data_IF_428553052876
#
_entry.id   IF_428553052876
#
_cell.length_a   1.000
_cell.length_b   1.000
_cell.length_c   1.000
_cell.angle_alpha   90.00
_cell.angle_beta   90.00
_cell.angle_gamma   90.00
#
_symmetry.space_group_name_H-M   'P 1'
#
loop_
_entity.id
_entity.type
_entity.pdbx_description
1 polymer ?
#
# COMPACT_ATOMS: atom_id res chain seq x y z
N UNK A 1 -8.35 -30.85 13.20
CA UNK A 1 -9.31 -31.77 13.03
C UNK A 1 -9.84 -32.18 11.37
N UNK A 2 -9.55 -31.12 10.50
CA UNK A 2 -9.96 -32.13 8.84
C UNK A 2 -8.82 -32.78 8.41
N UNK A 3 -7.31 -32.63 9.37
CA UNK A 3 -6.51 -34.23 8.35
C UNK A 3 -6.46 -35.03 9.45
N UNK A 4 -6.95 -35.28 10.84
CA UNK A 4 -6.92 -36.04 11.72
C UNK A 4 -7.79 -37.12 11.33
N UNK A 5 -9.33 -36.46 11.10
CA UNK A 5 -10.38 -37.29 10.09
C UNK A 5 -9.86 -37.51 9.04
N UNK A 6 -9.14 -37.46 7.68
CA UNK A 6 -8.93 -37.89 6.20
C UNK A 6 -7.69 -39.19 7.05
N UNK A 7 -7.02 -38.92 7.92
CA UNK A 7 -6.35 -40.09 8.25
C UNK A 7 -7.04 -40.92 9.09
N UNK A 8 -7.72 -40.87 9.92
CA UNK A 8 -8.52 -41.90 10.97
C UNK A 8 -9.85 -42.85 9.82
N UNK A 9 -9.79 -41.89 8.65
CA UNK A 9 -10.78 -42.60 7.56
C UNK A 9 -9.76 -43.45 5.96
N UNK A 10 -8.43 -43.02 6.93
CA UNK A 10 -7.86 -44.04 5.48
C UNK A 10 -7.70 -43.41 4.45
N UNK A 11 -8.08 -42.18 3.95
CA UNK A 11 -8.12 -41.36 2.92
C UNK A 11 -6.35 -40.35 3.11
N UNK A 12 -5.81 -40.17 3.88
CA UNK A 12 -4.51 -39.93 4.40
C UNK A 12 -3.85 -40.74 5.09
N UNK A 13 -2.14 -40.96 5.08
CA UNK A 13 -1.23 -41.37 6.05
C UNK A 13 -0.39 -40.95 7.33
N UNK A 14 -1.00 -41.38 7.78
CA UNK A 14 -0.53 -40.57 9.34
C UNK A 14 0.66 -39.47 9.00
N UNK A 15 1.37 -39.57 8.35
CA UNK A 15 2.38 -38.85 8.58
C UNK A 15 1.96 -37.86 7.76
N UNK A 16 0.91 -37.68 6.97
CA UNK A 16 -0.19 -36.31 6.90
C UNK A 16 -0.10 -35.69 7.63
N UNK A 17 0.04 -35.89 9.40
CA UNK A 17 -0.20 -35.06 10.21
C UNK A 17 1.26 -34.03 10.91
N UNK A 18 2.21 -34.98 10.37
CA UNK A 18 3.50 -34.00 10.44
C UNK A 18 3.69 -32.67 9.55
N UNK A 19 3.04 -32.66 8.39
CA UNK A 19 3.14 -31.43 7.64
C UNK A 19 1.99 -30.85 8.26
N UNK A 20 2.61 -29.67 8.72
CA UNK A 20 1.86 -28.58 9.45
C UNK A 20 2.67 -27.20 9.40
N UNK A 21 2.46 -26.49 9.36
CA UNK A 21 2.83 -24.94 9.42
C UNK A 21 3.36 -24.97 10.97
N UNK A 22 4.02 -24.81 11.90
CA UNK A 22 4.99 -24.50 12.23
C UNK A 22 4.43 -23.31 13.18
N UNK A 23 4.20 -23.85 14.72
CA UNK A 23 3.82 -22.30 16.09
C UNK A 23 4.81 -21.27 15.52
N UNK A 24 4.36 -20.34 16.04
CA UNK A 24 5.53 -19.48 16.25
C UNK A 24 6.86 -19.60 17.19
N UNK A 25 6.55 -20.39 18.00
CA UNK A 25 7.24 -20.74 19.50
C UNK A 25 8.62 -22.19 18.69
N UNK A 26 7.85 -22.89 17.93
CA UNK A 26 8.74 -24.24 16.91
C UNK A 26 9.26 -23.52 16.26
N UNK A 27 9.44 -22.39 15.38
CA UNK A 27 9.78 -21.69 14.57
C UNK A 27 10.90 -21.21 15.22
N UNK A 28 11.25 -19.97 16.32
CA UNK A 28 11.71 -19.78 17.34
C UNK A 28 12.79 -20.39 17.53
N UNK A 29 12.62 -21.45 18.00
CA UNK A 29 13.36 -22.94 18.60
C UNK A 29 14.66 -23.18 17.50
N UNK A 30 14.42 -22.80 16.15
CA UNK A 30 14.58 -23.22 14.51
C UNK A 30 15.98 -22.60 14.14
N UNK A 31 15.42 -21.30 14.64
CA UNK A 31 16.17 -19.96 14.10
C UNK A 31 17.52 -19.85 15.33
N UNK A 32 18.55 -19.64 14.43
CA UNK A 32 19.80 -19.41 14.98
C UNK A 32 20.55 -17.94 15.04
N UNK A 33 19.95 -17.22 13.95
CA UNK A 33 20.60 -15.93 14.02
C UNK A 33 19.18 -15.52 12.91
N UNK A 34 19.04 -13.96 13.07
CA UNK A 34 17.54 -13.52 12.55
C UNK A 34 18.23 -11.89 11.98
N UNK A 35 17.48 -11.77 11.01
CA UNK A 35 18.01 -10.24 10.38
C UNK A 35 16.49 -9.55 10.16
N UNK A 36 15.89 -8.73 10.73
CA UNK A 36 14.51 -8.10 10.20
C UNK A 36 14.86 -7.43 9.45
N UNK A 37 14.17 -6.88 8.34
CA UNK A 37 14.08 -5.97 7.67
C UNK A 37 12.77 -5.45 7.26
N UNK A 38 12.45 -3.96 7.53
CA UNK A 38 11.24 -3.32 7.73
C UNK A 38 10.94 -2.10 7.20
N UNK A 39 10.32 -1.43 6.46
CA UNK A 39 10.07 -0.19 6.65
C UNK A 39 9.18 0.49 7.19
N UNK A 40 8.43 -0.13 8.07
CA UNK A 40 7.68 0.04 9.07
C UNK A 40 7.99 -1.00 10.39
N UNK A 41 8.76 -1.59 11.00
CA UNK A 41 8.79 -2.85 11.99
C UNK A 41 7.91 -2.84 12.91
N UNK A 42 7.52 -4.16 13.32
CA UNK A 42 6.49 -4.26 14.00
C UNK A 42 6.96 -4.61 15.58
N UNK A 43 5.88 -4.81 16.91
CA UNK A 43 6.14 -4.45 18.19
C UNK A 43 7.09 -5.48 18.03
N UNK A 44 6.89 -6.99 18.07
CA UNK A 44 7.72 -7.97 18.12
C UNK A 44 9.29 -7.78 17.73
N UNK A 45 9.31 -6.87 16.33
CA UNK A 45 10.66 -6.74 15.90
C UNK A 45 11.64 -5.67 16.93
N UNK A 46 10.84 -4.92 17.61
CA UNK A 46 11.23 -3.75 18.15
C UNK A 46 11.21 -4.07 19.69
N UNK A 47 10.15 -5.17 20.08
CA UNK A 47 10.74 -5.85 21.24
C UNK A 47 12.24 -6.34 21.56
N UNK A 48 12.19 -7.15 20.25
CA UNK A 48 13.38 -8.35 20.52
C UNK A 48 14.99 -7.82 20.11
N UNK A 49 14.80 -6.69 19.53
CA UNK A 49 15.96 -5.27 19.79
C UNK A 49 16.24 -4.46 20.36
N UNK A 50 15.36 -4.55 21.59
CA UNK A 50 15.20 -3.37 22.37
C UNK A 50 15.05 -2.30 22.09
N UNK A 51 14.60 -1.84 20.66
CA UNK A 51 14.24 -0.58 20.62
C UNK A 51 15.75 0.31 19.82
N UNK A 52 16.46 -1.13 19.69
CA UNK A 52 18.23 -0.40 19.08
C UNK A 52 17.88 -1.75 17.43
N UNK A 53 17.22 -0.56 16.44
CA UNK A 53 17.97 -1.01 14.75
C UNK A 53 18.57 -0.09 14.38
N UNK A 54 19.29 -0.27 13.10
CA UNK A 54 19.53 0.48 11.94
C UNK A 54 18.67 1.19 11.06
N UNK A 55 19.03 2.55 10.89
CA UNK A 55 17.88 3.08 9.84
C UNK A 55 19.08 3.33 8.57
N UNK A 56 18.49 2.94 7.45
CA UNK A 56 18.88 2.98 6.19
C UNK A 56 17.83 4.12 5.92
N UNK A 57 17.78 5.16 5.90
CA UNK A 57 16.89 6.31 4.81
C UNK A 57 17.66 6.84 3.98
N UNK A 58 18.53 6.90 3.56
CA UNK A 58 19.12 7.48 2.29
C UNK A 58 19.34 6.89 1.16
N UNK A 59 18.53 7.19 0.14
CA UNK A 59 18.45 6.41 -0.93
C UNK A 59 19.71 7.45 -1.84
N UNK A 60 20.64 6.08 -2.62
CA UNK A 60 21.84 6.32 -3.58
C UNK A 60 21.64 7.55 -4.73
N UNK A 61 19.95 7.37 -5.27
CA UNK A 61 19.35 7.85 -6.23
C UNK A 61 19.25 9.51 -5.87
N UNK A 62 19.08 9.90 -4.57
CA UNK A 62 18.89 11.58 -4.62
C UNK A 62 17.14 11.43 -4.59
N UNK A 63 16.27 10.51 -4.30
CA UNK A 63 15.09 10.64 -4.64
C UNK A 63 14.67 10.97 -3.13
N UNK A 64 13.64 11.95 -2.55
CA UNK A 64 13.26 12.08 -1.65
C UNK A 64 11.82 11.10 -1.24
N UNK A 65 11.33 10.97 -0.47
CA UNK A 65 10.18 10.89 -0.06
C UNK A 65 9.05 12.06 -0.42
N UNK A 66 7.80 11.14 -0.80
CA UNK A 66 7.04 12.31 -0.76
C UNK A 66 6.28 13.69 0.07
N UNK A 67 6.11 14.58 -0.92
CA UNK A 67 5.37 15.53 0.16
C UNK A 67 4.28 15.13 0.61
N UNK A 68 3.39 15.27 1.36
CA UNK A 68 2.14 14.83 2.22
C UNK A 68 1.14 16.48 1.87
N UNK A 69 -0.13 16.64 1.21
CA UNK A 69 -0.94 17.28 2.12
C UNK A 69 -2.09 17.04 2.70
N UNK A 70 -2.44 17.40 3.25
CA UNK A 70 -4.75 16.86 3.71
C UNK A 70 -5.27 18.43 3.21
N UNK A 71 -6.16 17.58 2.71
CA UNK A 71 -7.83 18.34 2.15
C UNK A 71 -8.72 17.78 2.81
N UNK A 72 -9.74 18.60 3.07
CA UNK A 72 -10.98 18.12 3.30
C UNK A 72 -12.01 17.36 2.60
N UNK A 73 -12.77 16.88 3.08
CA UNK A 73 -13.50 15.77 2.01
C UNK A 73 -14.82 16.49 1.33
N UNK A 74 -15.20 17.50 1.49
CA UNK A 74 -16.16 18.39 0.62
C UNK A 74 -15.71 18.62 -0.16
N UNK A 75 -16.37 18.64 -1.28
CA UNK A 75 -15.63 18.56 -3.26
C UNK A 75 -14.52 17.79 -3.46
N UNK A 76 -14.26 17.01 -2.46
CA UNK A 76 -12.91 16.20 -2.97
C UNK A 76 -12.75 15.58 -4.34
N UNK A 77 -14.15 14.95 -4.65
CA UNK A 77 -13.90 13.93 -6.40
C UNK A 77 -13.32 15.30 -6.95
N UNK A 78 -13.88 16.31 -7.11
CA UNK A 78 -14.01 18.07 -8.17
C UNK A 78 -12.32 17.97 -8.04
N UNK A 79 -12.32 18.02 -7.01
CA UNK A 79 -10.18 18.47 -6.39
C UNK A 79 -9.69 17.52 -6.88
N UNK A 80 -10.02 16.52 -7.02
CA UNK A 80 -9.41 15.14 -7.09
C UNK A 80 -9.31 14.75 -9.07
N UNK A 81 -9.76 15.15 -9.91
CA UNK A 81 -9.99 15.50 -11.08
C UNK A 81 -9.11 16.36 -11.39
N UNK A 82 -9.29 17.15 -11.04
CA UNK A 82 -8.58 18.28 -11.12
C UNK A 82 -6.98 18.11 -11.27
N UNK A 83 -6.52 17.62 -10.08
CA UNK A 83 -5.07 16.88 -9.96
C UNK A 83 -4.70 15.85 -11.38
N UNK A 84 -6.06 14.97 -10.95
CA UNK A 84 -5.63 13.73 -12.26
C UNK A 84 -5.37 14.84 -13.47
N UNK A 85 -6.16 15.41 -13.63
CA UNK A 85 -6.11 16.35 -15.29
C UNK A 85 -4.52 16.87 -15.09
N UNK A 86 -4.01 17.84 -14.21
CA UNK A 86 -2.75 18.15 -14.12
C UNK A 86 -1.63 17.00 -14.27
N UNK A 87 -1.37 15.55 -13.79
CA UNK A 87 -1.04 14.72 -13.84
C UNK A 87 -0.78 14.20 -15.40
N UNK A 88 -2.20 14.01 -15.86
CA UNK A 88 -1.76 13.68 -17.34
C UNK A 88 -1.19 14.39 -18.23
N UNK A 89 -1.48 15.90 -18.10
CA UNK A 89 -0.57 16.84 -18.76
C UNK A 89 1.08 16.91 -18.79
N UNK A 90 1.21 15.84 -17.57
CA UNK A 90 2.55 16.11 -17.37
C UNK A 90 2.95 14.53 -17.92
N UNK A 91 2.23 13.49 -18.42
CA UNK A 91 2.44 12.59 -19.02
C UNK A 91 2.81 11.45 -17.54
N UNK A 92 2.47 11.54 -16.78
CA UNK A 92 2.59 10.97 -15.07
C UNK A 92 1.04 10.27 -14.64
N UNK A 93 1.59 9.65 -13.77
CA UNK A 93 0.34 8.31 -13.14
C UNK A 93 -0.36 9.10 -12.07
N UNK A 94 -1.36 8.18 -11.77
CA UNK A 94 -2.15 8.41 -10.24
C UNK A 94 -2.59 7.16 -9.82
N UNK A 95 -2.18 6.80 -8.70
CA UNK A 95 -3.05 5.70 -7.86
C UNK A 95 -3.87 6.21 -6.50
N UNK A 96 -5.36 5.62 -6.64
CA UNK A 96 -6.32 6.23 -6.13
C UNK A 96 -7.02 4.60 -5.02
N UNK A 97 -6.70 5.60 -3.16
CA UNK A 97 -7.36 4.27 -2.84
C UNK A 97 -8.26 4.68 -2.00
N UNK A 98 -9.40 3.76 -1.99
CA UNK A 98 -10.40 3.63 -1.60
C UNK A 98 -10.87 3.04 0.02
N UNK A 99 -11.86 2.70 0.52
CA UNK A 99 -12.29 2.17 1.56
C UNK A 99 -13.08 1.04 1.25
N UNK A 100 -13.86 0.86 0.25
CA UNK A 100 -14.55 0.24 0.06
C UNK A 100 -14.75 -0.77 -1.57
N UNK A 101 -15.27 -1.35 -1.84
CA UNK A 101 -15.18 -2.04 -3.18
C UNK A 101 -16.29 -0.92 -4.03
N UNK A 102 -17.45 -1.10 -3.72
CA UNK A 102 -18.14 -0.07 -4.31
C UNK A 102 -17.73 1.64 -4.41
N UNK A 103 -17.12 1.82 -3.83
CA UNK A 103 -16.46 3.47 -3.65
C UNK A 103 -15.49 3.19 -5.22
N UNK A 104 -15.05 2.22 -5.05
CA UNK A 104 -14.01 2.02 -6.06
C UNK A 104 -14.08 1.98 -6.97
N UNK A 105 -15.36 0.80 -7.57
CA UNK A 105 -16.13 1.05 -8.86
C UNK A 105 -17.05 2.61 -8.98
N UNK A 106 -17.88 2.82 -8.20
CA UNK A 106 -18.19 3.97 -8.70
C UNK A 106 -17.23 5.22 -8.84
N UNK A 107 -16.14 5.28 -8.11
CA UNK A 107 -15.17 6.28 -8.64
C UNK A 107 -14.58 6.15 -9.98
N UNK A 108 -14.28 4.99 -10.22
CA UNK A 108 -14.16 4.26 -11.66
C UNK A 108 -15.06 4.49 -12.66
N UNK A 109 -16.15 4.19 -12.53
CA UNK A 109 -17.31 4.47 -13.18
C UNK A 109 -17.19 5.87 -13.69
N UNK A 110 -17.55 6.70 -12.65
CA UNK A 110 -17.42 8.19 -12.86
C UNK A 110 -15.73 9.03 -13.37
N UNK A 111 -14.65 8.49 -13.63
CA UNK A 111 -14.04 8.94 -13.85
C UNK A 111 -13.71 8.34 -15.96
N UNK A 112 -14.20 7.13 -16.11
CA UNK A 112 -14.50 6.73 -17.24
C UNK A 112 -15.41 7.86 -18.15
N UNK A 113 -16.96 8.33 -17.16
CA UNK A 113 -17.71 8.79 -18.22
C UNK A 113 -16.66 10.43 -18.14
N UNK A 114 -15.92 10.81 -17.45
CA UNK A 114 -15.03 12.05 -17.79
C UNK A 114 -13.88 11.43 -19.07
N UNK A 115 -14.25 10.22 -19.09
CA UNK A 115 -12.88 10.07 -20.60
C UNK A 115 -11.27 10.33 -19.67
N UNK A 116 -11.71 9.68 -18.79
CA UNK A 116 -10.17 9.44 -17.64
C UNK A 116 -9.80 8.14 -18.54
N UNK A 117 -9.16 7.54 -18.34
CA UNK A 117 -8.29 6.35 -18.67
C UNK A 117 -7.64 5.62 -17.02
N UNK A 118 -9.17 4.44 -16.86
CA UNK A 118 -8.93 4.31 -15.35
C UNK A 118 -9.04 2.52 -15.37
N UNK A 119 -8.14 2.39 -14.89
CA UNK A 119 -8.41 0.74 -14.47
C UNK A 119 -8.88 1.05 -13.07
N UNK A 120 -9.64 -0.30 -12.57
CA UNK A 120 -9.64 -0.95 -11.12
C UNK A 120 -9.08 -1.97 -10.88
N UNK A 121 -8.56 -1.91 -9.75
CA UNK A 121 -7.63 -2.89 -9.19
C UNK A 121 -8.30 -3.80 -8.10
N UNK A 122 -9.28 -4.51 -7.87
CA UNK A 122 -10.02 -5.69 -7.16
C UNK A 122 -9.14 -6.69 -6.42
N UNK A 123 -9.50 -7.77 -5.34
CA UNK A 123 -9.00 -8.85 -4.75
C UNK A 123 -8.89 -10.22 -5.99
N UNK A 124 -10.51 -10.06 -6.51
CA UNK A 124 -10.41 -11.29 -7.76
C UNK A 124 -9.76 -11.39 -8.88
N UNK A 125 -8.79 -10.11 -9.40
CA UNK A 125 -8.14 -10.46 -10.53
C UNK A 125 -7.00 -11.27 -10.03
N UNK A 126 -6.60 -11.96 -11.08
CA UNK A 126 -5.32 -12.90 -11.35
C UNK A 126 -4.44 -12.20 -11.44
N UNK A 127 -3.24 -12.82 -10.97
CA UNK A 127 -1.61 -12.33 -10.75
C UNK A 127 -1.26 -12.07 -11.98
N UNK A 128 -1.37 -12.88 -12.72
CA UNK A 128 -1.46 -12.18 -14.19
C UNK A 128 -2.01 -11.51 -15.36
N UNK A 129 -3.22 -11.39 -14.81
CA UNK A 129 -4.09 -10.18 -15.38
C UNK A 129 -3.44 -8.70 -14.49
N UNK A 130 -3.12 -8.94 -13.10
CA UNK A 130 -2.81 -7.51 -12.38
C UNK A 130 -1.15 -7.34 -13.13
N UNK A 131 -0.51 -7.86 -13.30
CA UNK A 131 0.42 -7.50 -13.77
C UNK A 131 0.49 -7.06 -15.10
N UNK A 132 -0.25 -7.18 -15.65
CA UNK A 132 -1.25 -6.79 -17.00
C UNK A 132 -1.27 -5.38 -16.97
N UNK A 133 -2.62 -5.13 -15.80
CA UNK A 133 -3.04 -3.87 -15.66
C UNK A 133 -2.09 -2.77 -15.59
N UNK A 134 -1.04 -3.65 -14.28
CA UNK A 134 0.30 -2.54 -13.63
C UNK A 134 1.17 -2.46 -14.86
N UNK A 135 1.35 -3.17 -16.01
CA UNK A 135 2.44 -2.71 -17.27
C UNK A 135 1.41 -1.62 -17.93
N UNK A 136 0.36 -1.78 -18.21
CA UNK A 136 -0.97 -0.88 -18.77
C UNK A 136 -0.50 0.18 -18.14
N UNK A 137 -0.79 0.50 -16.79
CA UNK A 137 -0.53 1.87 -16.10
C UNK A 137 0.67 2.64 -16.44
N UNK A 138 1.96 1.62 -16.56
CA UNK A 138 3.47 2.27 -16.76
C UNK A 138 3.26 2.56 -18.09
N UNK A 139 3.30 2.06 -19.24
CA UNK A 139 3.21 2.77 -20.39
C UNK A 139 2.01 3.44 -21.54
N UNK A 140 0.54 4.21 -20.44
CA UNK A 140 0.06 5.00 -20.56
C UNK A 140 -0.86 4.86 -21.48
N UNK A 141 -1.54 3.17 -21.19
CA UNK A 141 -2.94 3.11 -21.35
C UNK A 141 -3.67 3.21 -20.72
N UNK A 142 -3.10 3.50 -19.22
CA UNK A 142 -4.30 3.70 -18.38
C UNK A 142 -3.29 5.54 -17.55
N UNK A 143 -4.01 6.23 -17.12
CA UNK A 143 -3.44 7.34 -16.25
C UNK A 143 -3.54 7.17 -15.07
N UNK A 144 -4.67 6.26 -14.15
CA UNK A 144 -5.19 6.46 -13.36
C UNK A 144 -5.40 4.81 -12.62
N UNK A 145 -5.29 4.10 -11.63
CA UNK A 145 -5.37 3.24 -10.87
C UNK A 145 -6.42 2.99 -9.51
N UNK A 146 -7.29 2.77 -9.83
CA UNK A 146 -8.22 2.73 -8.58
C UNK A 146 -7.96 1.59 -7.75
N UNK A 147 -7.72 1.53 -6.24
CA UNK A 147 -8.00 0.24 -5.57
C UNK A 147 -7.96 0.40 -4.16
N UNK A 148 -8.49 -0.60 -3.54
CA UNK A 148 -8.69 -0.71 -1.78
C UNK A 148 -7.31 -0.52 -1.38
N UNK A 149 -6.94 -1.70 -1.81
CA UNK A 149 -5.60 -2.20 -1.15
C UNK A 149 -4.16 -2.13 -1.74
N UNK A 150 -3.79 -1.00 -2.43
CA UNK A 150 -2.90 -0.98 -3.53
C UNK A 150 -1.15 -1.60 -2.58
N UNK A 151 -1.43 -1.85 -1.69
CA UNK A 151 0.15 -2.23 -0.51
C UNK A 151 0.47 -3.76 -0.96
N UNK A 152 -0.81 -4.66 -1.34
CA UNK A 152 -0.39 -6.04 -1.75
C UNK A 152 0.98 -5.66 -3.01
N UNK A 153 2.45 -6.36 -2.32
CA UNK A 153 3.29 -6.81 -3.14
C UNK A 153 4.03 -5.91 -4.13
N UNK A 154 4.74 -5.71 -3.98
CA UNK A 154 5.62 -5.22 -4.74
C UNK A 154 5.47 -4.25 -5.98
N UNK A 155 4.43 -3.33 -6.17
CA UNK A 155 4.61 -2.31 -6.51
C UNK A 155 5.39 -1.48 -7.27
N UNK A 156 6.22 -1.11 -7.85
CA UNK A 156 7.21 -0.50 -8.23
C UNK A 156 6.35 0.44 -9.69
N UNK A 157 6.51 1.42 -9.27
CA UNK A 157 5.88 2.50 -10.53
C UNK A 157 6.24 3.74 -10.67
N UNK A 158 7.45 3.98 -11.01
CA UNK A 158 8.32 5.29 -10.83
C UNK A 158 7.07 6.36 -11.58
N UNK A 159 6.38 5.98 -12.59
CA UNK A 159 5.85 7.18 -13.31
C UNK A 159 4.59 7.29 -12.35
N UNK A 160 4.25 6.84 -11.12
CA UNK A 160 3.38 7.78 -10.21
C UNK A 160 3.89 8.68 -9.54
N UNK A 161 3.06 9.89 -10.25
CA UNK A 161 3.55 11.20 -8.94
C UNK A 161 2.60 11.67 -8.04
N UNK A 162 1.60 10.94 -7.97
CA UNK A 162 0.40 11.34 -6.97
C UNK A 162 -0.20 10.09 -6.67
N UNK A 163 -0.61 9.97 -5.31
CA UNK A 163 -1.27 8.99 -4.61
C UNK A 163 -2.44 10.03 -3.75
N UNK A 164 -3.60 9.66 -4.21
CA UNK A 164 -5.06 9.88 -3.01
C UNK A 164 -5.59 9.40 -2.63
N UNK A 165 -5.72 9.63 -1.11
CA UNK A 165 -6.19 8.76 -0.10
C UNK A 165 -7.20 9.04 0.34
N UNK A 166 -8.45 8.92 -0.27
CA UNK A 166 -9.76 8.77 0.06
C UNK A 166 -10.26 8.25 1.28
N UNK A 167 -10.91 9.76 2.69
CA UNK A 167 -11.24 8.97 3.81
C UNK A 167 -10.39 8.76 4.76
N UNK A 168 -9.25 9.12 4.85
CA UNK A 168 -8.15 8.79 5.11
C UNK A 168 -8.14 9.11 7.01
N UNK A 169 -8.95 9.97 7.41
CA UNK A 169 -9.29 9.96 8.77
C UNK A 169 -10.34 8.72 9.25
N UNK A 170 -10.73 7.92 8.34
CA UNK A 170 -11.62 6.67 8.74
C UNK A 170 -10.72 5.78 9.36
N UNK A 171 -10.35 5.82 10.39
CA UNK A 171 -9.49 4.57 11.25
C UNK A 171 -9.83 3.54 10.75
N UNK A 172 -9.10 2.45 11.07
CA UNK A 172 -9.10 1.21 10.77
C UNK A 172 -7.59 0.54 10.11
N UNK A 173 -7.48 -0.92 9.42
CA UNK A 173 -6.52 -1.58 9.06
C UNK A 173 -6.09 -0.82 8.40
N UNK A 174 -6.78 -0.43 7.10
CA UNK A 174 -6.33 0.00 5.43
C UNK A 174 -5.74 1.99 6.11
N UNK A 175 -5.78 2.05 6.98
CA UNK A 175 -5.62 3.62 7.30
C UNK A 175 -4.71 3.60 8.74
N UNK A 176 -4.08 2.41 9.28
CA UNK A 176 -3.37 2.31 10.44
C UNK A 176 -2.35 3.39 10.14
N UNK A 177 -1.07 3.77 10.83
CA UNK A 177 0.23 5.06 10.06
C UNK A 177 1.07 3.73 9.93
N UNK A 178 0.92 2.43 9.80
CA UNK A 178 1.95 1.46 8.86
C UNK A 178 1.39 1.70 7.44
N UNK A 179 0.14 1.37 7.19
CA UNK A 179 -0.52 1.17 5.66
C UNK A 179 -0.01 2.58 5.61
N UNK A 180 -0.72 3.48 5.88
CA UNK A 180 -0.61 5.02 5.48
C UNK A 180 0.53 4.83 5.02
N UNK A 181 2.19 4.60 5.90
CA UNK A 181 3.63 5.16 5.30
C UNK A 181 3.41 3.96 4.14
N UNK A 182 3.18 2.75 4.11
CA UNK A 182 3.72 2.17 2.87
C UNK A 182 2.43 2.30 1.47
N UNK A 183 1.83 3.26 1.99
CA UNK A 183 1.06 3.80 0.57
C UNK A 183 1.70 4.81 0.29
N UNK A 184 2.19 5.67 0.76
CA UNK A 184 2.96 6.88 0.79
C UNK A 184 4.24 6.58 0.22
N UNK A 185 4.87 5.56 0.73
CA UNK A 185 6.29 5.17 -0.08
C UNK A 185 5.96 4.55 -1.31
N UNK A 186 4.96 4.66 -1.88
CA UNK A 186 4.97 4.06 -3.48
C UNK A 186 4.85 5.54 -4.30
N UNK A 187 4.74 6.82 -4.21
CA UNK A 187 4.86 7.43 -4.72
C UNK A 187 6.71 8.11 -4.34
N UNK A 188 7.40 7.51 -3.27
CA UNK A 188 8.57 7.49 -3.29
C UNK A 188 10.10 7.53 -4.40
N UNK A 189 9.09 6.84 -5.63
CA UNK A 189 10.24 6.63 -6.79
C UNK A 189 10.45 7.68 -7.87
N UNK A 190 9.73 8.55 -7.82
CA UNK A 190 8.98 9.96 -8.26
C UNK A 190 9.49 10.93 -7.99
N UNK A 191 10.54 12.10 -8.56
CA UNK A 191 10.48 13.34 -8.25
C UNK A 191 9.74 14.25 -8.06
N UNK A 192 8.76 14.23 -8.04
CA UNK A 192 7.50 15.24 -8.15
C UNK A 192 6.79 14.46 -7.02
N UNK A 193 7.01 13.17 -6.46
CA UNK A 193 5.81 12.57 -5.66
C UNK A 193 5.30 13.34 -4.92
N UNK A 194 3.63 13.33 -5.07
CA UNK A 194 3.14 13.76 -3.80
C UNK A 194 2.16 13.18 -3.50
N UNK A 195 1.25 12.92 -1.76
CA UNK A 195 0.38 12.75 -1.61
C UNK A 195 -0.70 13.16 -0.87
N UNK A 196 -1.45 13.46 -1.20
CA UNK A 196 -3.06 14.32 -0.96
C UNK A 196 -3.59 12.82 -0.22
N UNK A 197 -4.03 13.05 0.99
CA UNK A 197 -5.09 12.96 2.63
C UNK A 197 -6.24 13.67 2.08
N UNK A 198 -7.50 13.08 1.38
CA UNK A 198 -8.63 13.34 1.92
C UNK A 198 -8.92 13.01 3.22
N UNK A 199 -9.25 14.34 3.94
CA UNK A 199 -9.67 13.99 5.80
C UNK A 199 -10.69 15.12 6.12
N UNK A 200 -11.56 15.21 6.97
CA UNK A 200 -11.99 16.10 7.99
C UNK A 200 -11.65 16.51 9.33
N UNK A 201 -10.65 15.38 9.86
CA UNK A 201 -10.12 15.58 11.08
C UNK A 201 -8.63 14.75 10.70
N UNK A 202 -7.42 15.58 11.54
CA UNK A 202 -6.28 14.50 11.44
C UNK A 202 -6.22 13.20 12.76
N UNK A 203 -6.45 11.95 12.62
CA UNK A 203 -6.47 11.06 12.97
C UNK A 203 -4.85 11.46 13.64
N UNK A 204 -4.51 10.16 14.57
CA UNK A 204 -3.07 9.26 15.49
C UNK A 204 -2.30 9.10 14.13
N UNK A 205 -3.25 8.41 13.57
CA UNK A 205 -2.77 7.45 12.51
C UNK A 205 -2.18 8.48 11.47
N UNK A 206 -2.58 8.91 10.89
CA UNK A 206 -2.40 10.06 10.18
C UNK A 206 -0.79 11.12 10.20
N UNK A 207 -1.39 11.36 11.82
CA UNK A 207 -0.03 12.33 12.32
C UNK A 207 1.15 11.70 12.30
N UNK A 208 0.97 10.71 12.80
CA UNK A 208 2.19 9.36 12.86
C UNK A 208 3.24 9.44 11.85
N UNK A 209 2.30 8.90 10.52
CA UNK A 209 2.80 9.21 9.19
C UNK A 209 3.58 9.97 8.56
N UNK A 210 2.82 11.10 8.73
CA UNK A 210 3.00 12.65 8.21
C UNK A 210 4.26 12.99 9.12
N UNK A 211 4.40 12.78 10.08
CA UNK A 211 5.26 12.98 10.81
C UNK A 211 6.45 12.38 10.44
N UNK A 212 6.95 10.85 10.48
CA UNK A 212 7.81 9.98 9.92
C UNK A 212 8.10 9.87 8.37
N UNK A 213 6.98 10.14 7.33
CA UNK A 213 7.53 10.97 6.54
C UNK A 213 8.10 11.81 6.45
N UNK A 214 8.34 13.44 7.05
CA UNK A 214 8.77 14.38 7.01
C UNK A 214 10.08 14.01 7.62
N UNK A 215 10.19 13.25 8.50
CA UNK A 215 11.25 13.25 9.37
C UNK A 215 12.15 12.15 8.59
N UNK A 216 11.94 11.07 7.51
CA UNK A 216 12.83 10.97 6.13
C UNK A 216 13.18 11.67 5.57
N UNK A 217 11.89 12.45 5.26
CA UNK A 217 12.81 13.35 3.62
C UNK A 217 13.38 14.38 4.01
N UNK A 218 13.50 14.84 5.47
CA UNK A 218 14.59 15.54 6.36
C UNK A 218 16.10 15.38 6.28
N UNK A 219 15.72 13.45 6.62
CA UNK A 219 17.37 12.80 6.71
C UNK A 219 18.07 12.88 5.18
N UNK A 220 16.98 12.49 4.35
CA UNK A 220 17.44 12.57 2.63
C UNK A 220 17.74 13.69 1.95
#
# INVERSE_FOLDING_TARGET
>A
ARKMNLVDYGFRLPSALDNRPLKYDEFEKKINQVIYISATPGDLELEHCNNKYVEQIIRPTGLLDPTIEVRGSEGQIDDLVGEINERIKKNERVLITTLTIRMSEELTNYLKELDIKVAYLHSEIKSLERLQIIHDLRVGKYDVLVGINLLREGLDIPEVSLIAILDADKEGFLRSSRSLIQIIGRCARNANGNVIMYADKITDSMKEAIEETERRRKIQ
#
